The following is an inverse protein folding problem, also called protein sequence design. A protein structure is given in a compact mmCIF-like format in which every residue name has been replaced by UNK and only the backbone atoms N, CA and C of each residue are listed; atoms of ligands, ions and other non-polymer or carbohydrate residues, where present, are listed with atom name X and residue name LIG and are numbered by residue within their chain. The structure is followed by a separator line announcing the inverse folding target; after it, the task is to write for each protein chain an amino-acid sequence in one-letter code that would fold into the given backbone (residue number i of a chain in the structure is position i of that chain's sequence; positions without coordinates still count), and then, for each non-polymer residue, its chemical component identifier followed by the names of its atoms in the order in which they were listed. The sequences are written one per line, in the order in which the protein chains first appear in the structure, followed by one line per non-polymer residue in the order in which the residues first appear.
data_IF_918191619806
#
_entry.id   IF_918191619806
#
_cell.length_a   1.000
_cell.length_b   1.000
_cell.length_c   1.000
_cell.angle_alpha   90.00
_cell.angle_beta   90.00
_cell.angle_gamma   90.00
#
_symmetry.space_group_name_H-M   'P 1'
#
loop_
_entity.id
_entity.type
_entity.pdbx_description
1 polymer ?
#
# COMPACT_ATOMS: atom_id res chain seq x y z
N UNK A 1 22.09 -26.30 -2.05
CA UNK A 1 21.94 -25.14 -3.49
C UNK A 1 20.49 -24.63 -3.14
N UNK A 2 20.27 -23.63 -2.06
CA UNK A 2 19.10 -23.01 -1.87
C UNK A 2 19.27 -22.04 -2.91
N UNK A 3 17.62 -21.96 -4.06
CA UNK A 3 17.41 -21.30 -5.17
C UNK A 3 16.74 -19.98 -4.03
N UNK A 4 17.86 -18.98 -4.29
CA UNK A 4 16.66 -17.61 -3.33
C UNK A 4 15.38 -17.35 -4.76
N UNK A 5 14.23 -17.12 -3.94
CA UNK A 5 13.67 -16.84 -4.77
C UNK A 5 13.74 -15.76 -4.93
N UNK A 6 13.75 -14.64 -6.25
CA UNK A 6 13.91 -13.72 -6.94
C UNK A 6 12.94 -13.47 -7.16
N UNK A 7 12.44 -12.45 -6.87
CA UNK A 7 10.77 -11.24 -7.36
C UNK A 7 11.51 -10.34 -8.04
N UNK A 8 10.78 -10.81 -9.57
CA UNK A 8 10.61 -9.47 -10.58
C UNK A 8 10.37 -8.33 -9.82
N UNK A 9 10.85 -6.91 -10.73
CA UNK A 9 10.91 -5.66 -10.59
C UNK A 9 9.34 -5.51 -9.86
N UNK A 10 8.40 -5.82 -10.93
CA UNK A 10 6.85 -5.52 -11.02
C UNK A 10 6.14 -6.50 -9.86
N UNK A 11 6.39 -7.20 -9.07
CA UNK A 11 6.05 -8.29 -8.14
C UNK A 11 6.01 -7.28 -7.01
N UNK A 12 4.62 -7.49 -6.51
CA UNK A 12 4.04 -6.39 -5.49
C UNK A 12 5.18 -6.18 -4.01
N UNK A 13 5.99 -7.64 -3.97
CA UNK A 13 7.11 -7.38 -2.41
C UNK A 13 7.92 -6.68 -2.65
N UNK A 14 8.33 -7.00 -4.06
CA UNK A 14 9.57 -6.09 -4.84
C UNK A 14 9.37 -4.35 -4.85
N UNK A 15 8.04 -3.98 -4.84
CA UNK A 15 7.85 -2.91 -5.30
C UNK A 15 7.53 -1.99 -3.92
N UNK A 16 6.70 -2.81 -2.66
CA UNK A 16 6.50 -2.61 -1.38
C UNK A 16 7.57 -2.54 -1.01
N UNK A 17 8.84 -3.07 -0.60
CA UNK A 17 9.93 -2.95 -0.15
C UNK A 17 11.32 -1.58 -0.73
N UNK A 18 10.75 -1.75 -2.12
CA UNK A 18 11.59 -0.69 -2.65
C UNK A 18 11.09 0.67 -2.36
N UNK A 19 10.04 0.71 -2.50
CA UNK A 19 8.60 2.31 -1.78
C UNK A 19 9.09 2.05 -0.34
N UNK A 20 9.20 1.40 0.06
CA UNK A 20 9.31 1.69 1.93
C UNK A 20 10.82 2.29 2.32
N UNK A 21 11.75 1.33 1.75
CA UNK A 21 13.17 1.52 1.35
C UNK A 21 13.24 3.28 1.27
N UNK A 22 13.15 3.62 -0.11
CA UNK A 22 12.60 5.08 -0.45
C UNK A 22 12.41 6.16 0.15
N UNK A 23 11.25 5.73 0.82
CA UNK A 23 10.04 6.64 1.94
C UNK A 23 11.19 6.59 3.17
N UNK A 24 12.01 5.87 3.61
CA UNK A 24 12.73 5.68 4.93
C UNK A 24 13.80 6.58 4.54
N UNK A 25 14.99 6.45 3.35
CA UNK A 25 15.63 7.20 3.20
C UNK A 25 15.21 8.74 2.90
N UNK A 26 14.22 9.39 2.13
CA UNK A 26 14.47 10.39 1.67
C UNK A 26 13.14 11.35 2.34
N UNK A 27 12.62 10.83 3.44
CA UNK A 27 11.39 11.32 4.54
C UNK A 27 10.59 11.98 3.71
N UNK A 28 9.90 10.84 2.06
CA UNK A 28 8.91 11.48 1.45
C UNK A 28 7.49 10.20 1.98
N UNK A 29 6.63 10.85 1.38
CA UNK A 29 5.26 9.82 1.41
C UNK A 29 5.45 8.69 0.94
N UNK A 30 4.61 7.53 1.96
CA UNK A 30 5.37 6.31 1.30
C UNK A 30 3.95 5.85 0.32
N UNK A 31 3.08 6.60 0.44
CA UNK A 31 2.28 6.23 -1.00
C UNK A 31 2.91 6.68 -2.14
N UNK A 32 2.73 7.72 -2.09
CA UNK A 32 3.92 8.76 -3.32
C UNK A 32 5.36 7.79 -3.31
N UNK A 33 6.43 7.41 -2.59
CA UNK A 33 7.16 6.50 -2.68
C UNK A 33 7.08 5.28 -3.66
N UNK A 34 6.03 4.18 -3.13
CA UNK A 34 5.42 3.60 -4.01
C UNK A 34 4.80 3.90 -5.58
N UNK A 35 3.91 4.94 -5.24
CA UNK A 35 3.85 5.39 -6.93
C UNK A 35 4.71 5.18 -7.98
N UNK A 36 6.29 5.70 -7.31
CA UNK A 36 7.00 6.30 -7.97
C UNK A 36 8.19 5.13 -8.45
N UNK A 37 7.81 3.96 -7.32
CA UNK A 37 8.26 2.51 -8.09
C UNK A 37 7.68 1.78 -8.70
N UNK A 38 6.54 1.61 -8.50
CA UNK A 38 5.96 0.39 -9.22
C UNK A 38 5.78 1.09 -10.56
N UNK A 39 5.77 2.75 -10.63
CA UNK A 39 5.91 3.06 -12.47
C UNK A 39 6.84 2.94 -13.16
N UNK A 40 8.57 2.98 -12.63
CA UNK A 40 9.60 2.53 -12.61
C UNK A 40 9.44 1.20 -13.10
N UNK A 41 8.65 -0.15 -12.37
CA UNK A 41 8.59 -1.04 -12.53
C UNK A 41 7.75 -1.58 -13.52
N UNK A 42 7.46 -0.76 -14.52
CA UNK A 42 5.92 -0.68 -15.71
C UNK A 42 4.72 -1.18 -15.00
N UNK A 43 4.64 -1.38 -13.31
CA UNK A 43 2.84 -1.38 -13.06
C UNK A 43 1.96 0.27 -12.74
N UNK A 44 0.91 -0.18 -13.10
CA UNK A 44 0.21 1.31 -13.25
C UNK A 44 -0.43 1.51 -11.39
N UNK A 45 -0.14 2.93 -10.92
CA UNK A 45 -0.09 3.02 -9.71
C UNK A 45 -2.32 2.97 -9.69
N UNK A 46 -1.90 2.66 -8.39
CA UNK A 46 -3.80 2.33 -8.14
C UNK A 46 -4.13 1.48 -9.02
N UNK A 47 -4.04 0.69 -9.42
CA UNK A 47 -4.24 -1.20 -10.23
C UNK A 47 -3.98 -2.06 -9.05
N UNK A 48 -5.28 -2.82 -8.74
CA UNK A 48 -5.10 -4.56 -8.08
C UNK A 48 -3.19 -4.85 -7.55
N UNK A 49 -2.58 -4.87 -8.25
CA UNK A 49 -1.39 -5.51 -8.26
C UNK A 49 -0.49 -4.21 -7.07
N UNK A 50 -0.69 -2.79 -7.49
CA UNK A 50 -0.46 -1.74 -6.94
C UNK A 50 -1.22 -2.29 -5.48
N UNK A 51 -2.19 -2.16 -5.21
CA UNK A 51 -3.25 -2.63 -3.77
C UNK A 51 -2.39 -3.65 -2.95
N UNK A 52 -2.19 -4.67 -3.76
CA UNK A 52 -1.21 -5.40 -2.86
C UNK A 52 0.33 -5.22 -2.89
N UNK A 53 0.95 -4.38 -3.23
CA UNK A 53 2.13 -3.51 -2.84
C UNK A 53 2.13 -2.51 -1.57
N UNK A 54 1.07 -2.00 -1.81
CA UNK A 54 0.29 -0.39 -0.53
C UNK A 54 0.22 -1.57 0.48
N UNK A 55 -1.13 -2.52 0.36
CA UNK A 55 -1.18 -3.32 1.66
C UNK A 55 -0.17 -4.34 2.25
N UNK A 56 1.21 -4.78 1.64
CA UNK A 56 2.17 -5.54 1.70
C UNK A 56 3.23 -4.21 2.96
N UNK A 57 2.89 -2.97 2.39
CA UNK A 57 3.70 -1.93 2.81
C UNK A 57 2.91 -1.30 4.09
N UNK A 58 2.06 -2.16 4.58
CA UNK A 58 0.82 -1.38 5.66
C UNK A 58 -0.04 -0.35 5.63
N UNK A 59 -0.21 0.11 4.18
CA UNK A 59 -1.27 0.98 3.38
C UNK A 59 -2.15 0.42 2.84
N UNK A 60 -3.35 -0.36 3.39
CA UNK A 60 -3.92 -0.97 2.24
C UNK A 60 -4.82 -0.18 1.98
N UNK A 61 -5.31 -0.15 0.77
CA UNK A 61 -6.72 0.64 -0.14
C UNK A 61 -7.86 0.16 0.91
N UNK A 62 -8.70 1.10 1.33
CA UNK A 62 -9.91 0.19 1.77
C UNK A 62 -10.79 1.84 1.00
N UNK A 63 -11.97 -0.23 0.27
CA UNK A 63 -12.95 0.76 -0.28
C UNK A 63 -14.39 1.28 0.11
N UNK A 64 -14.37 1.17 1.51
CA UNK A 64 -15.32 1.95 2.42
C UNK A 64 -14.94 3.42 2.07
N UNK A 65 -13.91 3.63 2.22
CA UNK A 65 -13.35 5.15 2.14
C UNK A 65 -12.84 5.71 1.06
N UNK A 66 -12.97 5.26 0.16
CA UNK A 66 -12.12 5.52 -1.09
C UNK A 66 -10.75 5.87 -1.25
N UNK A 67 -9.64 5.04 -0.34
CA UNK A 67 -8.40 5.86 0.32
C UNK A 67 -7.90 4.61 0.59
N UNK A 68 -6.24 4.72 1.03
CA UNK A 68 -5.30 4.24 1.37
C UNK A 68 -5.12 4.39 2.62
N UNK A 69 -4.51 3.66 3.48
CA UNK A 69 -4.91 3.87 4.90
C UNK A 69 -4.14 3.20 5.68
N UNK A 70 -3.88 3.28 7.23
CA UNK A 70 -3.14 2.32 7.91
C UNK A 70 -3.97 1.14 7.84
N UNK A 71 -3.73 -0.04 8.36
CA UNK A 71 -4.76 -0.96 9.13
C UNK A 71 -5.20 -1.34 10.06
N UNK A 72 -4.99 -0.55 10.78
CA UNK A 72 -5.95 -0.09 11.92
C UNK A 72 -7.32 0.80 11.44
N UNK A 73 -7.03 1.63 10.95
CA UNK A 73 -8.31 2.78 9.92
C UNK A 73 -8.79 1.80 9.13
N UNK A 74 -8.21 0.79 8.32
CA UNK A 74 -9.12 -0.19 7.42
C UNK A 74 -9.76 -1.09 8.17
N UNK A 75 -9.68 -1.61 9.17
CA UNK A 75 -10.09 -2.32 9.89
C UNK A 75 -11.35 -2.04 10.70
N UNK A 76 -11.19 -0.64 10.91
CA UNK A 76 -12.17 -0.14 11.78
C UNK A 76 -13.64 0.64 10.50
N UNK A 77 -13.02 0.65 9.58
CA UNK A 77 -14.19 0.97 8.61
C UNK A 77 -15.15 -0.24 8.25
N UNK A 78 -14.27 -1.03 7.79
CA UNK A 78 -14.80 -2.46 7.34
C UNK A 78 -15.60 -2.91 8.66
N UNK A 79 -15.51 -2.46 10.18
CA UNK A 79 -16.50 -3.16 10.57
C UNK A 79 -18.03 -2.06 10.64
N UNK A 80 -17.88 -1.02 10.65
CA UNK A 80 -18.62 0.11 10.53
C UNK A 80 -19.40 0.26 9.12
N UNK A 81 -18.95 -0.37 7.85
CA UNK A 81 -19.84 -0.43 6.48
C UNK A 81 -19.51 0.76 6.28
N UNK A 82 -20.18 0.78 5.03
CA UNK A 82 -20.09 2.33 4.11
C UNK A 82 -20.60 3.33 4.53
N UNK A 83 -21.83 3.31 5.22
CA UNK A 83 -22.24 4.37 5.08
C UNK A 83 -21.87 5.08 6.62
N UNK A 84 -21.07 4.23 7.13
CA UNK A 84 -20.36 4.83 8.71
C UNK A 84 -18.94 4.88 8.57
N UNK A 85 -18.34 4.18 7.34
CA UNK A 85 -16.65 4.17 7.63
C UNK A 85 -16.04 5.63 7.74
N UNK A 86 -16.59 6.72 7.22
CA UNK A 86 -15.88 7.71 7.62
C UNK A 86 -15.55 7.79 9.09
N UNK A 87 -15.95 7.38 10.01
CA UNK A 87 -16.16 8.03 11.13
C UNK A 87 -15.03 6.67 12.03
N UNK A 88 -14.60 5.98 11.03
CA UNK A 88 -13.37 5.64 11.68
C UNK A 88 -11.74 6.51 11.53
N UNK A 89 -12.36 7.56 10.93
CA UNK A 89 -11.26 8.73 10.92
C UNK A 89 -11.13 9.30 11.60
N UNK A 90 -12.39 9.58 12.64
CA UNK A 90 -12.60 10.32 14.00
C UNK A 90 -11.60 9.51 15.26
N UNK A 91 -11.39 8.40 15.26
CA UNK A 91 -11.44 7.37 16.05
C UNK A 91 -10.05 7.86 16.69
N UNK A 92 -8.98 8.47 16.39
CA UNK A 92 -7.49 8.29 16.58
C UNK A 92 -7.62 9.52 18.03
#
# INVERSE_FOLDING_TARGET
MNKQAHYAADHPVAIAIAGMVTALRTGHDLLASLAERAEAAGVRPYSDNFDDAARLAGMPYCRALDLYVDRATKRQADRLGYHQAHLALCSG
#
